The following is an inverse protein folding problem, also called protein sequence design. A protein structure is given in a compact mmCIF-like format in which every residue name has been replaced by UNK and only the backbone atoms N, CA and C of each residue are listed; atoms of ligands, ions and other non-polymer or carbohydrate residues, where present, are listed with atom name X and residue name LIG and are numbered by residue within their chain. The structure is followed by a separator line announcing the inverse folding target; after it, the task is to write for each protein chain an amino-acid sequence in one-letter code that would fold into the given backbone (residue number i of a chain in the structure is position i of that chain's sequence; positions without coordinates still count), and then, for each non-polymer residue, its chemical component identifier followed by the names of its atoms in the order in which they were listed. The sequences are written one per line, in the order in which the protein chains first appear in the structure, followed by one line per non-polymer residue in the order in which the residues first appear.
data_IF_104676014904
#
_entry.id   IF_104676014904
#
_cell.length_a   1.000
_cell.length_b   1.000
_cell.length_c   1.000
_cell.angle_alpha   90.00
_cell.angle_beta   90.00
_cell.angle_gamma   90.00
#
_symmetry.space_group_name_H-M   'P 1'
#
loop_
_entity.id
_entity.type
_entity.pdbx_description
1 polymer ?
#
# COMPACT_ATOMS: atom_id res chain seq x y z
N UNK A 1 -74.50 20.38 -24.63
CA UNK A 1 -73.98 20.91 -24.77
C UNK A 1 -73.93 21.81 -24.05
N UNK A 2 -72.37 23.01 -23.94
CA UNK A 2 -71.79 23.69 -22.73
C UNK A 2 -71.54 23.03 -21.35
N UNK A 3 -70.39 22.29 -21.02
CA UNK A 3 -69.89 21.68 -19.85
C UNK A 3 -67.84 21.67 -20.58
N UNK A 4 -67.55 22.22 -20.86
CA UNK A 4 -66.37 21.76 -21.24
C UNK A 4 -65.43 23.20 -21.67
N UNK A 5 -65.62 24.00 -20.88
CA UNK A 5 -64.66 25.08 -21.26
C UNK A 5 -64.45 26.06 -19.97
N UNK A 6 -63.50 25.26 -19.20
CA UNK A 6 -62.19 26.71 -18.12
C UNK A 6 -61.13 25.68 -17.45
N UNK A 7 -60.45 24.94 -18.34
CA UNK A 7 -59.21 23.88 -17.60
C UNK A 7 -57.76 24.72 -18.36
N UNK A 8 -57.54 26.20 -18.88
CA UNK A 8 -56.89 26.64 -19.52
C UNK A 8 -56.33 27.79 -18.39
N UNK A 9 -56.09 27.83 -17.19
CA UNK A 9 -55.96 29.07 -16.62
C UNK A 9 -54.77 29.02 -15.20
N UNK A 10 -54.22 27.95 -15.38
CA UNK A 10 -53.01 27.78 -14.05
C UNK A 10 -51.54 26.81 -15.16
N UNK A 11 -51.06 27.52 -16.33
CA UNK A 11 -49.75 27.76 -16.74
C UNK A 11 -48.94 28.36 -15.79
N UNK A 12 -48.39 28.13 -14.57
CA UNK A 12 -47.00 28.64 -13.87
C UNK A 12 -46.02 28.57 -14.99
N UNK A 13 -45.55 29.48 -15.71
CA UNK A 13 -44.34 29.06 -17.08
C UNK A 13 -43.27 28.57 -16.09
N UNK A 14 -42.43 27.83 -16.26
CA UNK A 14 -41.38 27.38 -15.77
C UNK A 14 -40.30 28.88 -15.14
N UNK A 15 -40.22 29.92 -16.23
CA UNK A 15 -39.49 30.98 -15.74
C UNK A 15 -40.64 31.79 -14.28
N UNK A 16 -41.84 31.80 -14.08
CA UNK A 16 -42.62 32.56 -12.88
C UNK A 16 -42.75 31.20 -11.97
N UNK A 17 -41.65 30.24 -11.75
CA UNK A 17 -41.39 29.23 -10.71
C UNK A 17 -40.32 30.16 -10.47
N UNK A 18 -39.01 30.07 -11.42
CA UNK A 18 -37.82 30.68 -10.97
C UNK A 18 -37.76 32.09 -10.33
N UNK A 19 -39.09 33.06 -10.45
CA UNK A 19 -38.78 34.46 -9.81
C UNK A 19 -39.42 34.12 -9.12
N UNK A 20 -39.59 33.05 -7.85
CA UNK A 20 -40.51 33.10 -6.37
C UNK A 20 -39.28 33.10 -5.68
N UNK A 21 -39.30 34.08 -4.93
CA UNK A 21 -38.19 35.08 -3.61
C UNK A 21 -37.77 33.59 -2.67
N UNK A 22 -38.43 33.17 -2.57
CA UNK A 22 -37.74 31.85 -1.52
C UNK A 22 -36.97 30.61 -2.32
N UNK A 23 -37.01 30.36 -3.35
CA UNK A 23 -36.60 29.66 -4.08
C UNK A 23 -35.18 29.86 -4.17
N UNK A 24 -34.52 31.12 -4.90
CA UNK A 24 -33.13 31.89 -5.57
C UNK A 24 -31.95 31.23 -4.14
N UNK A 25 -32.10 31.61 -2.58
CA UNK A 25 -31.50 30.88 -1.83
C UNK A 25 -31.55 29.65 -1.51
N UNK A 26 -31.92 28.99 -2.29
CA UNK A 26 -31.97 27.34 -1.48
C UNK A 26 -30.94 26.75 -3.21
N UNK A 27 -31.62 27.28 -4.20
CA UNK A 27 -30.75 27.35 -5.63
C UNK A 27 -29.00 27.23 -5.68
N UNK A 28 -29.07 28.95 -5.17
CA UNK A 28 -27.87 29.53 -4.93
C UNK A 28 -26.87 28.81 -3.39
N UNK A 29 -27.67 27.78 -2.75
CA UNK A 29 -26.80 26.90 -1.90
C UNK A 29 -26.96 25.65 -2.40
N UNK A 30 -27.38 25.27 -3.06
CA UNK A 30 -27.51 24.10 -3.74
C UNK A 30 -26.55 24.17 -4.85
N UNK A 31 -26.25 25.23 -5.53
CA UNK A 31 -25.11 25.31 -6.62
C UNK A 31 -23.54 25.80 -5.53
N UNK A 32 -23.76 26.63 -4.81
CA UNK A 32 -22.55 26.79 -4.14
C UNK A 32 -22.14 25.46 -3.27
N UNK A 33 -22.90 24.55 -3.01
CA UNK A 33 -22.38 23.12 -2.57
C UNK A 33 -22.19 22.24 -3.53
N UNK A 34 -22.71 21.92 -4.73
CA UNK A 34 -22.02 21.43 -6.11
C UNK A 34 -20.82 21.79 -6.24
N UNK A 35 -20.65 23.12 -6.14
CA UNK A 35 -19.57 24.14 -6.71
C UNK A 35 -18.97 23.73 -5.60
N UNK A 36 -18.75 23.63 -4.64
CA UNK A 36 -17.87 23.25 -3.46
C UNK A 36 -17.26 21.88 -2.89
N UNK A 37 -17.95 21.15 -3.71
CA UNK A 37 -17.75 19.66 -3.77
C UNK A 37 -17.00 19.23 -5.11
N UNK A 38 -16.92 19.87 -6.03
CA UNK A 38 -16.39 20.02 -7.03
C UNK A 38 -15.22 20.71 -6.81
N UNK A 39 -15.24 22.08 -6.52
CA UNK A 39 -13.68 22.27 -5.77
C UNK A 39 -12.60 21.67 -5.31
N UNK A 40 -13.41 21.15 -3.93
CA UNK A 40 -12.86 20.20 -2.58
C UNK A 40 -12.29 19.56 -3.76
N UNK A 41 -12.84 18.64 -4.50
CA UNK A 41 -12.89 17.51 -5.80
C UNK A 41 -11.41 17.90 -6.38
N UNK A 42 -11.90 18.83 -6.59
CA UNK A 42 -10.92 19.23 -7.85
C UNK A 42 -9.06 19.38 -7.13
N UNK A 43 -9.24 20.19 -5.93
CA UNK A 43 -8.26 20.53 -5.44
C UNK A 43 -7.50 19.59 -4.45
N UNK A 44 -8.14 18.17 -3.81
CA UNK A 44 -7.95 16.86 -3.99
C UNK A 44 -7.35 16.73 -4.61
N UNK A 45 -7.67 16.75 -5.79
CA UNK A 45 -6.94 16.04 -7.07
C UNK A 45 -5.53 16.57 -7.77
N UNK A 46 -5.60 17.82 -7.20
CA UNK A 46 -4.25 18.28 -7.59
C UNK A 46 -3.38 18.64 -6.62
N UNK A 47 -3.60 18.31 -5.21
CA UNK A 47 -3.01 17.64 -3.88
C UNK A 47 -2.79 16.47 -4.33
N UNK A 48 -3.20 15.29 -4.50
CA UNK A 48 -2.77 14.28 -5.01
C UNK A 48 -1.38 14.05 -6.29
N UNK A 49 -1.37 15.06 -7.01
CA UNK A 49 -0.79 15.14 -8.10
C UNK A 49 0.58 15.92 -7.35
N UNK A 50 0.51 16.75 -6.13
CA UNK A 50 1.58 17.54 -6.01
C UNK A 50 2.33 16.71 -4.86
N UNK A 51 1.78 14.97 -4.32
CA UNK A 51 2.20 14.16 -3.32
C UNK A 51 3.35 13.02 -3.82
N UNK A 52 3.28 12.96 -5.39
CA UNK A 52 4.42 12.34 -5.60
C UNK A 52 5.67 13.13 -5.36
N UNK A 53 6.29 11.94 -4.28
CA UNK A 53 7.60 12.28 -3.92
C UNK A 53 8.68 12.24 -5.55
N UNK A 54 9.23 13.87 -5.75
CA UNK A 54 10.08 13.85 -6.25
C UNK A 54 11.45 13.37 -6.22
N UNK A 55 11.37 12.13 -6.20
CA UNK A 55 13.10 10.93 -5.60
C UNK A 55 13.21 11.10 -7.16
N UNK A 56 13.88 12.60 -7.30
CA UNK A 56 15.05 12.54 -8.38
C UNK A 56 15.99 11.37 -7.79
N UNK A 57 16.69 10.63 -9.57
CA UNK A 57 17.28 9.98 -8.91
C UNK A 57 18.75 10.43 -9.03
N UNK A 58 19.15 10.36 -7.23
CA UNK A 58 20.16 10.27 -7.00
C UNK A 58 21.07 8.44 -7.13
N UNK A 59 21.09 8.06 -8.42
CA UNK A 59 21.57 7.11 -8.66
C UNK A 59 22.91 7.36 -9.54
N UNK A 60 23.57 7.59 -8.92
CA UNK A 60 25.38 7.38 -9.17
C UNK A 60 26.65 8.55 -7.96
N UNK A 61 26.03 7.43 -6.75
CA UNK A 61 27.54 7.22 -5.85
C UNK A 61 28.40 6.51 -6.94
N UNK A 62 29.19 6.79 -7.18
CA UNK A 62 30.45 6.03 -7.73
C UNK A 62 30.96 5.14 -6.96
N UNK A 63 30.05 3.78 -7.28
CA UNK A 63 30.18 2.72 -6.49
C UNK A 63 31.50 1.84 -6.41
N UNK A 64 32.60 2.01 -5.23
CA UNK A 64 33.69 1.52 -5.24
C UNK A 64 33.11 0.07 -6.28
N UNK A 65 34.34 -0.69 -6.68
CA UNK A 65 33.72 -1.93 -7.49
C UNK A 65 35.02 -2.69 -6.20
N UNK A 66 33.97 -3.22 -5.11
CA UNK A 66 35.05 -3.86 -4.07
C UNK A 66 35.27 -5.00 -4.48
N UNK A 67 34.87 -5.86 -5.39
CA UNK A 67 35.26 -6.73 -6.38
C UNK A 67 36.64 -6.92 -6.96
N UNK A 68 37.19 -5.87 -7.32
CA UNK A 68 38.45 -5.57 -7.92
C UNK A 68 39.38 -5.00 -7.02
N UNK A 69 39.16 -5.03 -5.71
CA UNK A 69 40.52 -4.50 -5.17
C UNK A 69 41.11 -6.20 -4.28
N UNK A 70 42.07 -5.80 -3.67
CA UNK A 70 42.52 -6.91 -2.88
C UNK A 70 42.23 -6.82 -1.64
N UNK A 71 42.34 -7.94 -0.88
CA UNK A 71 41.78 -7.81 0.45
C UNK A 71 42.33 -7.01 1.80
N UNK A 72 43.79 -6.54 1.16
CA UNK A 72 44.54 -5.72 2.17
C UNK A 72 43.75 -4.46 2.15
N UNK A 73 43.33 -3.87 0.79
CA UNK A 73 42.80 -2.53 0.05
C UNK A 73 41.71 -2.29 0.70
N UNK A 74 40.32 -3.41 0.72
CA UNK A 74 39.43 -3.18 1.29
C UNK A 74 39.06 -3.35 2.75
N UNK A 75 39.92 -4.01 3.15
CA UNK A 75 40.42 -3.55 4.93
C UNK A 75 41.05 -2.59 5.12
N UNK A 76 41.67 -2.05 4.63
CA UNK A 76 42.09 -0.26 4.83
C UNK A 76 41.47 0.48 4.41
N UNK A 77 40.35 0.60 3.42
CA UNK A 77 39.41 1.72 3.04
C UNK A 77 38.38 1.28 4.24
N UNK A 78 38.19 0.24 4.66
CA UNK A 78 37.11 0.25 5.66
C UNK A 78 37.27 0.41 6.98
N UNK A 79 38.54 0.89 7.76
CA UNK A 79 39.87 0.93 8.53
C UNK A 79 39.49 -0.21 9.39
N UNK A 80 39.50 -1.45 9.14
CA UNK A 80 38.78 -2.54 9.40
C UNK A 80 40.12 -3.71 10.10
N UNK A 81 40.61 -4.45 10.68
CA UNK A 81 41.36 -5.59 10.92
C UNK A 81 40.99 -6.72 11.35
N UNK A 82 41.89 -7.70 10.56
CA UNK A 82 41.54 -9.25 10.03
C UNK A 82 40.86 -9.63 11.43
N UNK A 83 40.95 -9.22 12.85
CA UNK A 83 40.06 -9.57 14.21
C UNK A 83 38.77 -8.70 14.40
N UNK A 84 38.12 -8.20 13.61
CA UNK A 84 37.08 -7.91 13.15
C UNK A 84 37.15 -6.11 13.70
N UNK A 85 35.84 -5.83 14.01
CA UNK A 85 35.32 -4.67 14.55
C UNK A 85 35.07 -4.50 16.26
N UNK A 86 35.68 -3.53 16.84
CA UNK A 86 35.80 -3.08 18.26
C UNK A 86 33.95 -2.67 18.81
N UNK A 87 33.75 -2.86 19.94
CA UNK A 87 31.91 -2.93 20.13
C UNK A 87 31.78 -0.74 20.21
N UNK A 88 33.28 -0.62 20.49
CA UNK A 88 33.04 1.16 20.19
C UNK A 88 32.61 1.69 18.89
N UNK A 89 33.49 1.08 17.85
CA UNK A 89 33.00 1.21 16.83
C UNK A 89 31.83 1.18 15.93
N UNK A 90 30.85 0.09 16.55
CA UNK A 90 30.36 -0.57 16.16
C UNK A 90 28.98 0.54 16.55
N UNK A 91 29.08 1.18 17.18
CA UNK A 91 27.86 2.40 17.63
C UNK A 91 27.97 3.22 16.55
N UNK A 92 29.43 3.79 16.25
CA UNK A 92 29.58 4.20 15.02
C UNK A 92 29.05 4.30 13.85
N UNK A 93 29.42 3.32 13.86
CA UNK A 93 28.87 3.08 12.34
C UNK A 93 27.06 2.47 11.93
N UNK A 94 26.58 2.22 13.11
CA UNK A 94 25.59 1.91 13.05
C UNK A 94 24.47 3.15 12.80
N UNK A 95 24.86 4.34 14.02
CA UNK A 95 24.99 5.73 13.32
C UNK A 95 24.49 5.97 12.07
N UNK A 96 25.57 6.06 11.56
CA UNK A 96 26.64 6.28 10.21
C UNK A 96 25.89 5.60 8.77
N UNK A 97 25.45 4.26 9.23
CA UNK A 97 25.35 3.35 8.30
C UNK A 97 23.48 3.31 8.31
N UNK A 98 23.03 3.29 9.44
CA UNK A 98 21.79 2.54 9.53
C UNK A 98 21.89 0.94 10.00
N UNK A 99 20.74 0.35 10.20
CA UNK A 99 21.22 -0.80 10.12
C UNK A 99 20.78 -1.56 8.89
N UNK A 100 21.02 -3.29 9.06
CA UNK A 100 20.94 -3.86 7.63
C UNK A 100 19.38 -4.05 7.54
N UNK A 101 18.67 -3.41 7.28
CA UNK A 101 17.25 -3.38 6.90
C UNK A 101 16.75 -3.11 5.47
N UNK A 102 15.63 -3.23 5.07
CA UNK A 102 14.99 -2.69 3.97
C UNK A 102 14.10 -1.49 5.05
N UNK A 103 14.25 -0.15 3.92
CA UNK A 103 13.48 0.94 4.31
C UNK A 103 11.39 0.20 4.32
N UNK A 104 11.36 0.26 5.82
CA UNK A 104 9.60 0.28 5.91
C UNK A 104 9.02 0.80 5.92
N UNK A 105 8.33 1.00 4.74
CA UNK A 105 7.21 1.63 4.43
C UNK A 105 6.15 1.53 5.69
N UNK A 106 6.66 3.38 6.16
CA UNK A 106 5.81 3.51 7.37
C UNK A 106 4.38 2.98 8.20
N UNK A 107 3.82 2.25 8.55
CA UNK A 107 2.31 1.80 8.72
C UNK A 107 1.75 3.34 8.98
N UNK A 108 0.51 3.80 8.43
CA UNK A 108 -0.24 4.90 8.79
C UNK A 108 -0.49 4.82 9.77
N UNK A 109 -0.50 5.57 10.57
CA UNK A 109 -0.74 6.06 12.22
C UNK A 109 -2.26 5.69 12.22
N UNK A 110 -2.52 5.23 13.59
CA UNK A 110 -4.03 4.31 13.77
C UNK A 110 -4.98 5.72 13.77
N UNK A 111 -4.63 7.27 14.17
CA UNK A 111 -5.77 7.88 14.02
C UNK A 111 -5.97 8.43 12.41
N UNK A 112 -5.13 8.65 11.45
CA UNK A 112 -5.04 8.65 9.97
C UNK A 112 -5.80 7.82 9.40
N UNK A 113 -5.46 5.98 10.18
CA UNK A 113 -6.42 5.32 9.34
C UNK A 113 -8.30 5.04 9.89
N UNK A 114 -7.74 5.54 11.68
CA UNK A 114 -9.55 5.61 11.60
C UNK A 114 -10.17 6.91 10.87
N UNK A 115 -9.62 7.94 10.51
CA UNK A 115 -10.23 8.95 10.10
C UNK A 115 -10.45 9.10 8.16
N UNK A 116 -9.02 8.17 7.60
CA UNK A 116 -9.54 7.15 6.59
C UNK A 116 -10.75 6.73 6.12
N UNK A 117 -11.32 5.95 6.89
CA UNK A 117 -12.56 5.32 6.67
C UNK A 117 -13.99 6.23 6.92
N UNK A 118 -13.75 7.43 6.99
CA UNK A 118 -14.75 8.69 6.73
C UNK A 118 -14.57 9.03 5.32
N UNK A 119 -13.28 9.01 4.25
CA UNK A 119 -12.71 9.37 3.26
C UNK A 119 -13.54 8.19 2.09
N UNK A 120 -15.05 8.19 2.36
CA UNK A 120 -15.67 7.36 1.14
C UNK A 120 -16.96 8.54 1.22
N UNK A 121 -17.37 8.31 -0.19
CA UNK A 121 -18.57 9.02 -1.05
C UNK A 121 -19.67 8.99 -0.01
N UNK A 122 -20.01 7.60 0.21
CA UNK A 122 -20.81 7.23 0.56
C UNK A 122 -21.16 7.91 2.40
N UNK A 123 -19.93 7.69 2.99
CA UNK A 123 -19.91 8.38 4.43
C UNK A 123 -19.77 9.90 3.82
N UNK A 124 -19.70 10.62 3.20
CA UNK A 124 -19.55 11.62 2.92
C UNK A 124 -21.38 12.18 2.50
N UNK A 125 -22.30 11.31 1.73
CA UNK A 125 -23.50 11.49 2.06
C UNK A 125 -24.12 11.79 3.02
N UNK A 126 -23.82 10.12 3.60
CA UNK A 126 -24.79 10.47 4.97
C UNK A 126 -24.29 11.36 5.98
N UNK A 127 -23.34 11.88 5.97
CA UNK A 127 -22.54 13.21 7.07
C UNK A 127 -23.24 14.76 6.35
N UNK A 128 -23.95 14.41 5.27
CA UNK A 128 -24.77 15.48 4.41
C UNK A 128 -26.28 15.42 4.96
N UNK A 129 -26.77 13.93 5.28
CA UNK A 129 -27.77 13.28 5.87
C UNK A 129 -27.95 14.22 6.86
N UNK A 130 -27.06 13.71 8.00
CA UNK A 130 -27.15 14.45 9.21
C UNK A 130 -27.30 15.23 9.61
N UNK A 131 -26.56 15.98 8.89
CA UNK A 131 -26.34 18.03 8.71
C UNK A 131 -27.55 18.45 8.59
N UNK A 132 -28.27 18.02 6.79
CA UNK A 132 -29.46 18.24 6.87
C UNK A 132 -31.02 18.12 7.85
N UNK A 133 -30.66 17.01 7.92
CA UNK A 133 -32.08 16.60 9.12
C UNK A 133 -31.46 17.14 10.44
N UNK A 134 -30.34 17.40 11.07
CA UNK A 134 -30.19 18.29 12.23
C UNK A 134 -30.49 19.74 11.89
N UNK A 135 -30.61 20.38 10.98
CA UNK A 135 -31.03 21.65 10.69
C UNK A 135 -32.71 21.67 10.53
N UNK A 136 -32.88 20.88 10.24
CA UNK A 136 -34.71 20.79 9.72
C UNK A 136 -35.51 20.33 11.62
N UNK A 137 -34.50 20.13 12.41
CA UNK A 137 -34.67 20.15 14.09
C UNK A 137 -34.92 17.81 14.35
N UNK A 138 -35.11 17.35 13.16
CA UNK A 138 -35.26 15.79 13.63
C UNK A 138 -33.79 15.33 14.11
N UNK A 139 -33.92 15.41 15.70
CA UNK A 139 -32.96 15.08 16.49
C UNK A 139 -32.80 13.80 16.75
N UNK A 140 -33.74 12.55 16.24
CA UNK A 140 -34.01 10.96 17.07
C UNK A 140 -33.42 10.75 15.35
N UNK A 141 -33.76 11.31 14.44
CA UNK A 141 -33.91 10.70 12.74
C UNK A 141 -32.01 10.61 12.28
N UNK A 142 -31.75 12.11 12.56
CA UNK A 142 -30.11 12.59 13.02
C UNK A 142 -29.15 11.54 13.67
N UNK A 143 -29.97 11.35 15.17
CA UNK A 143 -29.06 10.58 16.02
C UNK A 143 -28.61 8.98 15.93
N UNK A 144 -29.64 8.66 15.13
CA UNK A 144 -29.81 7.52 14.05
C UNK A 144 -28.76 7.30 13.09
N UNK A 145 -28.85 8.39 12.40
CA UNK A 145 -28.15 8.04 11.10
C UNK A 145 -26.36 8.58 11.63
N UNK A 146 -26.66 9.52 12.46
CA UNK A 146 -25.05 9.65 12.76
C UNK A 146 -24.63 8.86 13.70
N UNK A 147 -25.13 7.55 14.26
CA UNK A 147 -24.81 6.19 15.19
C UNK A 147 -24.47 4.91 14.14
N UNK A 148 -25.25 5.14 13.11
CA UNK A 148 -25.01 4.10 11.96
C UNK A 148 -23.71 4.28 11.32
N UNK A 149 -23.27 5.52 10.95
CA UNK A 149 -21.76 5.94 10.54
C UNK A 149 -20.89 5.83 11.62
N UNK A 150 -21.05 5.84 12.67
CA UNK A 150 -19.90 5.42 13.67
C UNK A 150 -20.07 3.97 13.68
N UNK A 151 -20.56 3.27 13.64
CA UNK A 151 -20.87 1.90 13.75
C UNK A 151 -20.27 1.45 12.55
N UNK A 152 -20.01 2.13 11.33
CA UNK A 152 -19.41 1.49 10.56
C UNK A 152 -18.11 2.05 10.34
N UNK A 153 -17.71 3.05 10.84
CA UNK A 153 -16.34 3.52 10.65
C UNK A 153 -15.98 2.38 11.53
N UNK A 154 -16.26 1.97 12.92
CA UNK A 154 -15.38 1.47 13.84
C UNK A 154 -15.18 0.01 13.47
N UNK A 155 -15.98 -0.88 12.72
CA UNK A 155 -16.20 -2.10 11.97
C UNK A 155 -15.20 -1.89 11.59
N UNK A 156 -14.98 -1.22 10.16
CA UNK A 156 -14.18 -0.67 9.06
C UNK A 156 -12.63 -0.51 9.44
N UNK A 157 -12.69 0.00 10.15
CA UNK A 157 -11.29 0.47 11.42
C UNK A 157 -10.26 -1.47 12.23
N UNK A 158 -11.29 -2.22 12.96
CA UNK A 158 -11.41 -3.19 13.59
C UNK A 158 -10.84 -3.84 12.23
N UNK A 159 -11.41 -4.37 11.41
CA UNK A 159 -11.37 -5.34 10.42
C UNK A 159 -10.20 -5.09 9.63
N UNK A 160 -9.43 -3.65 9.80
CA UNK A 160 -8.29 -2.98 8.85
C UNK A 160 -7.31 -3.69 9.71
N UNK A 161 -7.16 -3.28 11.16
CA UNK A 161 -6.28 -4.12 11.96
C UNK A 161 -6.05 -4.98 11.87
N UNK A 162 -7.16 -6.17 12.28
CA UNK A 162 -6.62 -7.47 11.80
C UNK A 162 -6.26 -8.18 10.86
N UNK A 163 -6.32 -7.48 9.96
CA UNK A 163 -5.40 -7.48 8.20
C UNK A 163 -4.11 -7.35 8.66
N UNK A 164 -3.80 -6.05 9.01
CA UNK A 164 -2.44 -6.10 9.47
C UNK A 164 -1.26 -6.30 10.03
N UNK A 165 -2.21 -6.50 11.77
CA UNK A 165 -1.90 -7.72 13.15
C UNK A 165 -1.12 -9.07 12.25
N UNK A 166 -2.25 -9.58 11.70
CA UNK A 166 -1.89 -11.35 10.79
C UNK A 166 -0.46 -10.84 9.97
N UNK A 167 -0.36 -9.78 9.13
CA UNK A 167 0.65 -9.74 7.91
C UNK A 167 1.93 -8.90 8.61
N UNK A 168 1.94 -8.68 9.99
CA UNK A 168 3.42 -8.18 10.51
C UNK A 168 3.57 -9.38 11.42
N UNK A 169 2.45 -10.36 12.05
CA UNK A 169 2.86 -11.34 12.87
C UNK A 169 4.00 -12.40 12.08
N UNK A 170 3.64 -12.58 10.57
CA UNK A 170 4.47 -13.32 9.53
C UNK A 170 5.67 -12.91 9.38
N UNK A 171 5.78 -11.43 9.05
CA UNK A 171 7.37 -11.08 8.85
C UNK A 171 8.13 -11.16 10.30
N UNK A 172 7.71 -10.52 11.52
CA UNK A 172 8.97 -11.12 12.78
C UNK A 172 9.21 -12.93 12.59
N UNK A 173 8.65 -13.50 12.85
CA UNK A 173 8.73 -15.18 12.47
C UNK A 173 10.19 -15.36 11.41
N UNK A 174 10.73 -14.19 10.32
CA UNK A 174 11.50 -14.28 9.65
C UNK A 174 12.72 -13.58 9.94
N UNK A 175 13.06 -13.65 11.13
CA UNK A 175 15.10 -12.85 11.33
C UNK A 175 15.64 -13.55 11.31
N UNK A 176 17.02 -13.22 10.31
CA UNK A 176 18.20 -13.59 9.97
C UNK A 176 19.07 -13.76 11.20
N UNK A 177 19.78 -14.44 11.87
CA UNK A 177 21.07 -14.55 12.36
C UNK A 177 21.63 -14.73 11.81
N UNK A 178 23.10 -13.85 12.25
CA UNK A 178 24.58 -13.95 11.56
C UNK A 178 25.67 -13.81 12.77
N UNK A 179 26.46 -14.93 12.02
CA UNK A 179 27.57 -15.30 12.71
C UNK A 179 28.82 -14.17 12.71
N UNK A 180 29.11 -13.18 13.75
CA UNK A 180 30.07 -12.34 13.42
C UNK A 180 31.13 -11.99 14.16
N UNK A 181 32.47 -12.03 13.98
CA UNK A 181 33.93 -11.66 14.72
C UNK A 181 33.88 -10.10 15.14
N UNK A 182 33.59 -10.12 16.49
CA UNK A 182 33.74 -8.76 17.07
C UNK A 182 34.47 -8.93 18.17
N UNK A 183 35.66 -8.26 18.19
CA UNK A 183 36.56 -7.94 19.68
C UNK A 183 37.31 -9.13 19.52
N UNK A 184 37.75 -10.08 18.38
CA UNK A 184 38.21 -11.21 18.31
C UNK A 184 37.59 -12.82 18.70
N UNK A 185 36.32 -12.41 19.20
CA UNK A 185 35.23 -13.20 19.08
C UNK A 185 33.98 -13.49 18.07
N UNK A 186 33.68 -15.22 18.41
CA UNK A 186 32.54 -15.33 17.39
C UNK A 186 31.08 -14.78 17.89
N UNK A 187 30.56 -14.47 17.67
CA UNK A 187 29.14 -13.55 18.37
C UNK A 187 27.87 -14.25 17.29
N UNK A 188 27.08 -14.49 17.87
CA UNK A 188 25.92 -14.58 16.96
C UNK A 188 25.11 -13.70 17.48
N UNK A 189 24.53 -12.46 16.24
CA UNK A 189 23.68 -11.67 16.15
C UNK A 189 22.70 -11.64 15.82
N UNK A 190 21.64 -10.18 15.45
CA UNK A 190 20.31 -10.18 14.20
C UNK A 190 20.89 -9.92 12.75
N UNK A 191 21.09 -10.29 12.13
CA UNK A 191 21.56 -9.86 11.16
C UNK A 191 21.21 -8.34 10.39
N UNK A 192 20.27 -7.62 10.94
CA UNK A 192 19.53 -6.37 11.14
C UNK A 192 20.63 -5.54 11.83
N UNK A 193 21.78 -5.92 12.68
CA UNK A 193 22.47 -5.29 13.17
C UNK A 193 23.93 -5.46 12.75
N UNK A 194 24.22 -5.68 11.44
CA UNK A 194 25.78 -5.57 10.87
C UNK A 194 25.53 -4.39 10.10
N UNK A 195 27.26 -4.22 10.25
CA UNK A 195 27.19 -2.97 9.42
C UNK A 195 28.61 -2.81 8.53
N UNK A 196 28.73 -2.08 7.42
CA UNK A 196 30.18 -2.09 6.87
C UNK A 196 31.38 -2.38 7.60
N UNK A 197 32.17 -3.26 7.47
CA UNK A 197 32.95 -3.66 8.46
C UNK A 197 32.74 -4.48 9.27
N UNK A 198 31.82 -5.39 9.79
CA UNK A 198 32.21 -6.72 10.15
C UNK A 198 32.32 -7.31 9.32
N UNK A 199 32.95 -8.67 10.06
CA UNK A 199 33.39 -9.90 9.43
C UNK A 199 32.51 -11.12 9.62
N UNK A 200 32.17 -11.50 8.58
CA UNK A 200 30.72 -12.80 9.01
C UNK A 200 31.58 -13.94 8.46
N UNK A 201 31.11 -14.95 9.11
CA UNK A 201 31.83 -16.67 9.09
C UNK A 201 30.24 -16.94 8.69
N UNK A 202 30.78 -17.37 7.43
CA UNK A 202 29.36 -18.62 6.55
C UNK A 202 29.71 -19.99 6.76
N UNK A 203 28.88 -20.68 6.38
CA UNK A 203 28.54 -22.15 6.59
C UNK A 203 27.52 -22.32 5.73
N UNK A 204 27.46 -24.21 5.14
CA UNK A 204 25.93 -24.88 4.44
C UNK A 204 25.47 -24.36 5.11
N UNK A 205 24.12 -24.09 4.30
CA UNK A 205 23.23 -23.68 4.91
C UNK A 205 22.51 -22.16 5.32
N UNK A 206 23.38 -21.42 5.66
CA UNK A 206 23.45 -20.13 5.60
C UNK A 206 23.00 -18.98 4.48
N UNK A 207 22.17 -18.29 4.71
CA UNK A 207 21.44 -17.36 3.85
C UNK A 207 22.59 -16.32 3.94
N UNK A 208 23.10 -15.54 3.07
CA UNK A 208 23.82 -14.49 3.01
C UNK A 208 23.74 -13.33 3.73
N UNK A 209 23.89 -12.88 4.93
CA UNK A 209 23.13 -11.51 5.85
C UNK A 209 23.28 -10.18 5.14
N UNK A 210 24.17 -10.04 3.94
CA UNK A 210 24.71 -8.54 3.83
C UNK A 210 25.04 -8.83 2.70
N UNK A 211 25.57 -7.81 1.54
CA UNK A 211 26.72 -7.90 0.36
C UNK A 211 28.69 -8.50 1.22
N UNK A 212 28.79 -9.34 1.04
CA UNK A 212 30.34 -9.57 1.70
C UNK A 212 31.30 -9.62 0.19
N UNK A 213 32.34 -9.04 0.74
CA UNK A 213 33.67 -9.60 0.17
C UNK A 213 34.61 -10.70 1.02
N UNK A 214 34.62 -11.59 0.18
CA UNK A 214 35.20 -12.63 0.72
C UNK A 214 36.81 -12.81 0.58
N UNK A 215 36.97 -13.13 2.46
CA UNK A 215 38.71 -12.84 2.82
C UNK A 215 39.14 -14.45 2.72
N UNK A 216 38.39 -15.52 3.17
CA UNK A 216 38.55 -16.92 3.17
C UNK A 216 37.48 -17.46 2.79
N UNK A 217 37.60 -18.50 2.11
CA UNK A 217 36.90 -19.68 1.06
C UNK A 217 37.52 -21.07 1.36
N UNK A 218 36.77 -21.87 1.25
CA UNK A 218 37.24 -23.51 1.63
C UNK A 218 35.90 -24.26 0.97
N UNK A 219 35.88 -24.47 -0.04
CA UNK A 219 34.97 -25.06 -1.15
C UNK A 219 33.49 -24.37 -1.25
N UNK A 220 33.49 -23.28 -0.83
CA UNK A 220 32.51 -22.90 -0.77
C UNK A 220 31.68 -22.20 -1.92
N UNK A 221 30.35 -22.76 -1.92
CA UNK A 221 29.83 -22.60 -3.29
C UNK A 221 28.36 -22.10 -2.91
N UNK A 222 27.98 -21.05 -3.76
CA UNK A 222 26.56 -20.43 -3.45
C UNK A 222 25.59 -20.38 -4.69
N UNK A 223 24.42 -20.30 -3.79
CA UNK A 223 23.55 -19.83 -5.18
C UNK A 223 22.74 -18.73 -5.13
N UNK A 224 22.90 -18.16 -6.45
CA UNK A 224 22.75 -16.86 -6.79
C UNK A 224 21.85 -17.11 -7.46
N UNK A 225 20.48 -18.29 -7.77
CA UNK A 225 19.26 -17.71 -8.66
C UNK A 225 18.41 -16.90 -8.50
N UNK A 226 18.56 -16.17 -7.03
CA UNK A 226 18.05 -15.31 -7.00
C UNK A 226 17.88 -13.65 -7.02
N UNK A 227 19.30 -13.28 -7.95
CA UNK A 227 19.40 -12.07 -8.77
C UNK A 227 20.16 -12.41 -9.83
N UNK A 228 20.40 -13.66 -10.21
CA UNK A 228 21.34 -14.11 -11.47
C UNK A 228 20.09 -14.82 -12.38
N UNK A 229 19.27 -15.75 -11.59
CA UNK A 229 18.28 -16.58 -12.31
C UNK A 229 18.56 -17.56 -12.82
N UNK A 230 20.07 -17.90 -12.40
CA UNK A 230 20.53 -19.25 -12.53
C UNK A 230 20.54 -20.38 -11.34
N UNK A 231 20.44 -21.36 -11.66
CA UNK A 231 19.91 -22.45 -10.62
C UNK A 231 21.26 -22.94 -10.31
N UNK A 232 22.60 -23.16 -11.06
CA UNK A 232 23.81 -23.64 -10.60
C UNK A 232 24.85 -22.88 -9.25
N UNK A 233 24.76 -23.96 -8.54
CA UNK A 233 25.96 -23.58 -7.30
C UNK A 233 27.06 -22.71 -8.26
N UNK A 234 27.28 -21.71 -7.92
CA UNK A 234 28.76 -20.76 -8.20
C UNK A 234 29.92 -20.77 -6.96
N UNK A 235 31.10 -21.41 -7.63
CA UNK A 235 32.42 -22.00 -6.81
C UNK A 235 32.67 -19.69 -6.74
N UNK A 236 33.17 -20.21 -5.39
CA UNK A 236 33.48 -18.76 -4.68
C UNK A 236 34.82 -18.55 -4.56
N UNK A 237 35.53 -17.70 -4.99
CA UNK A 237 37.26 -17.32 -4.53
C UNK A 237 37.47 -15.80 -3.81
N UNK A 238 38.65 -15.82 -3.34
CA UNK A 238 39.54 -14.31 -3.09
C UNK A 238 39.76 -13.53 -3.77
N UNK A 239 40.44 -13.93 -4.86
CA UNK A 239 41.31 -13.50 -5.37
C UNK A 239 40.15 -12.12 -6.34
N UNK A 240 40.61 -10.70 -6.61
CA UNK A 240 40.17 -9.56 -7.06
C UNK A 240 39.66 -10.11 -8.63
N UNK A 241 38.56 -9.47 -8.97
CA UNK A 241 38.24 -9.32 -10.62
C UNK A 241 38.35 -8.20 -10.91
N UNK A 242 38.10 -8.49 -12.55
CA UNK A 242 38.17 -7.31 -13.01
C UNK A 242 37.15 -6.51 -13.23
N UNK A 243 37.12 -4.76 -12.80
CA UNK A 243 36.26 -4.28 -12.22
C UNK A 243 35.24 -4.39 -13.24
N UNK A 244 35.32 -4.40 -14.91
CA UNK A 244 33.84 -4.29 -15.96
C UNK A 244 33.19 -6.04 -15.48
N UNK A 245 33.70 -6.85 -14.57
CA UNK A 245 32.86 -8.06 -14.58
C UNK A 245 31.44 -7.74 -14.24
N UNK A 246 30.45 -8.63 -14.60
CA UNK A 246 28.72 -8.89 -14.60
C UNK A 246 28.76 -9.26 -13.13
N UNK A 247 27.66 -9.27 -12.59
CA UNK A 247 27.07 -9.75 -11.47
C UNK A 247 27.65 -10.69 -10.75
N UNK A 248 27.38 -11.61 -11.81
CA UNK A 248 27.57 -13.29 -11.23
C UNK A 248 28.83 -13.75 -11.63
N UNK A 249 29.63 -12.71 -12.29
CA UNK A 249 31.33 -12.86 -12.41
C UNK A 249 32.10 -12.34 -11.23
N UNK A 250 31.41 -11.69 -10.54
CA UNK A 250 32.41 -11.34 -9.69
C UNK A 250 31.89 -12.77 -8.28
N UNK A 251 33.12 -13.34 -8.53
CA UNK A 251 33.84 -14.54 -7.59
C UNK A 251 34.03 -14.35 -6.48
N UNK A 252 34.98 -12.95 -5.93
CA UNK A 252 35.21 -12.67 -4.74
C UNK A 252 34.20 -11.98 -3.87
N UNK A 253 32.72 -12.17 -4.56
CA UNK A 253 31.92 -11.71 -3.77
C UNK A 253 31.07 -12.72 -3.17
N UNK A 254 29.73 -12.25 -1.99
CA UNK A 254 28.86 -12.75 -1.94
C UNK A 254 27.62 -12.24 -1.49
N UNK A 255 26.98 -12.15 -2.18
CA UNK A 255 25.59 -10.70 -1.78
C UNK A 255 24.04 -11.58 -0.98
N UNK A 256 23.80 -10.37 -0.10
CA UNK A 256 22.31 -10.99 0.46
C UNK A 256 21.55 -11.25 0.22
N UNK A 257 20.95 -12.24 0.73
CA UNK A 257 19.70 -12.92 0.51
C UNK A 257 20.18 -14.61 -0.60
N UNK A 258 21.13 -14.35 -0.98
CA UNK A 258 21.89 -15.96 -1.83
C UNK A 258 21.97 -17.05 -0.65
N UNK A 259 22.53 -18.40 -1.14
CA UNK A 259 21.90 -19.19 0.14
C UNK A 259 23.50 -20.06 -0.07
N UNK A 260 24.40 -20.50 0.81
CA UNK A 260 25.19 -21.20 0.71
C UNK A 260 25.04 -22.63 0.74
N UNK A 261 25.11 -23.45 -0.69
CA UNK A 261 25.36 -24.98 -0.62
C UNK A 261 26.13 -25.59 -0.04
N UNK A 262 27.53 -25.07 0.13
CA UNK A 262 28.27 -25.96 0.35
C UNK A 262 29.23 -25.11 0.58
N UNK A 263 30.45 -25.76 1.69
CA UNK A 263 31.42 -24.96 2.40
C UNK A 263 31.37 -24.03 3.41
N UNK A 264 32.52 -23.40 3.41
CA UNK A 264 32.72 -22.16 4.49
C UNK A 264 33.69 -20.92 3.61
N UNK A 265 33.07 -20.08 3.97
CA UNK A 265 33.79 -18.38 4.10
C UNK A 265 33.71 -17.80 5.34
N UNK A 266 34.83 -17.09 4.87
CA UNK A 266 34.81 -15.61 6.18
C UNK A 266 34.56 -14.15 5.02
N UNK A 267 33.93 -13.32 4.84
CA UNK A 267 33.77 -12.03 4.54
C UNK A 267 33.30 -11.12 5.03
N UNK A 268 33.82 -10.02 4.42
CA UNK A 268 33.75 -8.56 5.17
C UNK A 268 32.56 -7.85 4.39
N UNK A 269 31.84 -7.60 5.56
CA UNK A 269 30.30 -6.81 4.64
C UNK A 269 31.01 -5.49 4.28
N UNK A 270 30.41 -5.28 3.14
CA UNK A 270 30.78 -4.05 2.75
C UNK A 270 29.78 -3.11 2.19
N UNK A 271 28.16 -4.00 2.02
CA UNK A 271 26.85 -2.93 1.96
C UNK A 271 25.98 -3.82 2.78
N UNK A 272 25.58 -3.31 3.37
CA UNK A 272 24.04 -3.49 3.99
C UNK A 272 22.10 -2.88 3.40
N UNK A 273 21.53 -3.24 3.76
CA UNK A 273 20.28 -2.64 3.86
C UNK A 273 20.13 -2.11 2.57
N UNK A 274 19.36 -1.22 1.72
CA UNK A 274 18.96 -0.64 0.79
C UNK A 274 20.55 -0.44 -0.20
N UNK A 275 21.60 -0.46 0.38
CA UNK A 275 22.95 -0.18 -0.66
C UNK A 275 23.09 -1.66 -0.97
N UNK A 276 22.50 -3.25 -0.62
CA UNK A 276 22.85 -4.10 -0.97
C UNK A 276 22.71 -4.01 -2.81
N UNK A 277 22.62 -5.27 -3.21
CA UNK A 277 22.26 -5.51 -4.52
C UNK A 277 20.68 -6.24 -4.49
N UNK A 278 20.70 -6.75 -3.50
CA UNK A 278 19.34 -7.26 -3.42
C UNK A 278 18.36 -6.19 -2.92
N UNK A 279 18.62 -5.30 -2.24
CA UNK A 279 18.47 -3.50 -1.83
C UNK A 279 18.18 -2.59 -2.75
N UNK A 280 18.75 -2.29 -3.87
CA UNK A 280 18.79 -1.76 -4.88
C UNK A 280 17.45 -2.58 -6.14
N UNK A 281 17.78 -3.66 -6.18
CA UNK A 281 16.49 -4.64 -6.73
C UNK A 281 15.28 -3.97 -6.14
N UNK A 282 15.22 -4.41 -4.70
CA UNK A 282 14.24 -4.02 -4.27
C UNK A 282 13.72 -2.67 -3.92
N UNK A 283 14.43 -1.18 -4.36
CA UNK A 283 14.49 -0.07 -4.46
C UNK A 283 13.61 -0.16 -5.74
N UNK A 284 14.64 -0.47 -7.03
CA UNK A 284 13.56 -1.12 -8.02
C UNK A 284 12.13 -1.07 -8.67
N UNK A 285 11.96 -2.40 -7.48
CA UNK A 285 10.67 -3.00 -7.82
C UNK A 285 9.96 -2.40 -6.39
N UNK A 286 10.18 -1.30 -5.56
CA UNK A 286 9.25 -0.57 -5.18
C UNK A 286 8.89 0.44 -5.14
N UNK A 287 9.56 0.91 -6.51
CA UNK A 287 8.88 1.82 -7.17
C UNK A 287 7.61 1.74 -8.26
N UNK A 288 7.19 0.33 -8.04
CA UNK A 288 5.90 -0.08 -9.11
C UNK A 288 4.92 0.12 -7.48
N UNK A 289 4.25 1.14 -8.28
CA UNK A 289 2.86 1.50 -7.78
C UNK A 289 2.33 0.61 -7.11
N UNK A 290 1.13 0.36 -6.32
CA UNK A 290 -0.03 -0.54 -5.98
C UNK A 290 -0.78 -0.81 -6.79
N UNK A 291 -0.76 -1.72 -7.91
CA UNK A 291 -1.55 -1.99 -8.89
C UNK A 291 -2.87 -2.06 -8.44
N UNK A 292 -4.17 -1.46 -8.70
CA UNK A 292 -5.12 -1.72 -8.44
C UNK A 292 -5.63 -2.50 -9.44
N UNK A 293 -6.37 -3.49 -8.81
CA UNK A 293 -6.89 -4.61 -9.59
C UNK A 293 -8.12 -4.24 -10.36
N UNK A 294 -8.24 -5.52 -11.91
CA UNK A 294 -9.49 -5.26 -12.65
C UNK A 294 -10.72 -5.15 -11.36
N UNK A 295 -10.73 -6.20 -10.95
CA UNK A 295 -12.01 -5.93 -9.75
C UNK A 295 -12.26 -5.02 -9.09
N UNK A 296 -11.17 -4.50 -8.52
CA UNK A 296 -11.68 -3.03 -8.05
C UNK A 296 -11.68 -1.70 -8.93
N UNK A 297 -11.53 -1.42 -10.13
CA UNK A 297 -11.65 -0.61 -11.12
C UNK A 297 -13.34 -0.99 -11.30
N UNK A 298 -13.51 -2.18 -11.73
CA UNK A 298 -15.33 -3.12 -12.09
C UNK A 298 -15.83 -2.25 -10.74
N UNK A 299 -15.79 -2.78 -9.27
CA UNK A 299 -16.76 -2.38 -8.44
C UNK A 299 -16.65 -0.90 -8.17
N UNK A 300 -15.63 0.09 -8.17
CA UNK A 300 -15.60 1.58 -8.08
C UNK A 300 -16.75 2.28 -9.21
N UNK A 301 -16.24 1.27 -10.44
CA UNK A 301 -17.53 1.89 -12.13
C UNK A 301 -19.00 1.79 -11.48
N UNK A 302 -19.00 -0.05 -10.90
CA UNK A 302 -20.34 -0.23 -10.52
C UNK A 302 -20.88 0.80 -9.20
N UNK A 303 -20.38 1.13 -8.41
CA UNK A 303 -20.39 2.01 -7.10
C UNK A 303 -20.81 3.39 -7.62
N UNK A 304 -20.21 3.53 -8.73
CA UNK A 304 -20.39 5.05 -9.48
C UNK A 304 -21.93 5.11 -10.16
N UNK A 305 -22.08 3.78 -10.76
CA UNK A 305 -23.01 3.89 -11.77
C UNK A 305 -24.58 3.85 -10.69
N UNK A 306 -24.00 2.39 -9.68
CA UNK A 306 -25.44 2.53 -8.74
C UNK A 306 -25.68 3.81 -7.72
N UNK A 307 -24.94 4.58 -7.29
CA UNK A 307 -24.97 6.03 -6.68
C UNK A 307 -25.44 7.09 -7.31
N UNK A 308 -25.36 6.80 -8.78
CA UNK A 308 -25.74 7.41 -9.68
C UNK A 308 -27.21 7.48 -9.83
N UNK A 309 -27.58 5.84 -9.90
CA UNK A 309 -29.10 5.45 -10.24
C UNK A 309 -29.64 5.83 -9.13
N UNK A 310 -29.31 6.00 -8.00
CA UNK A 310 -29.76 5.86 -6.71
C UNK A 310 -30.24 7.23 -6.37
N UNK A 311 -29.12 8.25 -6.74
CA UNK A 311 -29.50 9.80 -6.55
C UNK A 311 -30.45 10.17 -7.43
N UNK A 312 -30.34 9.72 -8.67
CA UNK A 312 -31.86 10.10 -9.79
C UNK A 312 -33.04 9.76 -9.21
N UNK A 313 -33.60 7.92 -8.52
CA UNK A 313 -34.13 7.79 -8.18
C UNK A 313 -34.72 8.40 -7.01
N UNK A 314 -34.14 8.50 -5.85
CA UNK A 314 -34.23 9.46 -4.79
C UNK A 314 -34.69 10.89 -5.08
N UNK A 315 -33.99 11.49 -6.18
CA UNK A 315 -34.61 12.91 -7.11
C UNK A 315 -36.01 13.26 -7.60
N UNK A 316 -36.18 11.79 -8.43
CA UNK A 316 -37.03 11.70 -9.01
C UNK A 316 -38.61 11.30 -8.14
N UNK A 317 -38.22 10.73 -6.75
CA UNK A 317 -39.47 10.21 -5.95
C UNK A 317 -39.59 11.51 -5.18
N UNK A 318 -38.90 12.43 -4.83
CA UNK A 318 -38.72 13.72 -4.35
C UNK A 318 -39.60 14.28 -4.54
N UNK A 319 -39.48 14.32 -5.98
CA UNK A 319 -40.04 16.01 -6.98
C UNK A 319 -41.78 15.29 -7.26
N UNK A 320 -41.73 13.56 -7.45
CA UNK A 320 -43.02 13.60 -7.81
C UNK A 320 -43.93 13.39 -6.59
N UNK A 321 -43.54 13.27 -5.39
CA UNK A 321 -44.17 12.91 -4.31
C UNK A 321 -44.97 14.85 -3.82
N UNK A 322 -43.53 15.42 -3.86
CA UNK A 322 -44.38 17.15 -3.09
C UNK A 322 -44.98 17.68 -4.58
N UNK A 323 -44.72 17.45 -5.83
CA UNK A 323 -45.28 18.03 -6.93
C UNK A 323 -46.60 17.13 -7.47
N UNK A 324 -46.47 15.93 -7.42
CA UNK A 324 -48.03 15.74 -8.19
C UNK A 324 -48.93 14.84 -7.18
N UNK A 325 -47.86 14.42 -5.39
CA UNK A 325 -49.27 14.24 -4.84
C UNK A 325 -49.02 14.99 -3.26
N UNK A 326 -48.82 16.22 -3.35
CA UNK A 326 -48.84 16.85 -2.36
C UNK A 326 -48.06 17.05 -1.12
N UNK A 327 -47.49 15.96 -1.29
CA UNK A 327 -46.73 16.03 0.26
C UNK A 327 -46.15 16.80 0.75
N UNK A 328 -45.45 17.28 2.03
CA UNK A 328 -44.64 17.96 2.76
C UNK A 328 -43.18 17.91 2.08
N UNK A 329 -42.54 18.87 2.06
CA UNK A 329 -41.02 19.12 1.19
C UNK A 329 -40.40 18.36 2.50
N UNK A 330 -40.45 18.69 4.65
CA UNK A 330 -39.56 17.91 4.74
C UNK A 330 -39.70 16.36 4.60
N UNK A 331 -40.81 15.63 4.35
CA UNK A 331 -41.29 14.53 4.48
C UNK A 331 -41.31 13.68 3.32
N UNK A 332 -41.05 14.41 2.49
CA UNK A 332 -40.53 13.70 1.18
C UNK A 332 -38.89 13.63 0.82
N UNK A 333 -38.03 15.07 1.69
CA UNK A 333 -36.43 14.98 1.70
C UNK A 333 -36.92 13.63 2.41
N UNK A 334 -37.26 13.35 3.94
CA UNK A 334 -36.66 11.99 4.61
C UNK A 334 -36.91 11.26 4.15
N UNK A 335 -38.23 10.90 3.05
CA UNK A 335 -38.54 9.69 2.52
C UNK A 335 -37.27 9.45 1.08
N UNK A 336 -36.89 10.44 0.78
CA UNK A 336 -35.46 9.76 -0.18
C UNK A 336 -34.23 9.77 0.19
N UNK A 337 -34.11 10.58 1.30
CA UNK A 337 -33.40 10.32 2.09
C UNK A 337 -32.79 9.10 2.73
N UNK A 338 -34.39 8.35 3.05
CA UNK A 338 -34.30 7.01 3.82
C UNK A 338 -33.85 5.58 2.14
N UNK A 339 -34.71 6.18 1.41
CA UNK A 339 -34.26 5.52 0.08
C UNK A 339 -33.35 5.45 0.11
N UNK A 340 -32.34 5.96 -0.65
CA UNK A 340 -30.86 6.24 -0.59
C UNK A 340 -30.27 5.55 0.28
N UNK A 341 -30.50 5.76 1.69
CA UNK A 341 -29.70 5.19 2.82
C UNK A 341 -30.07 3.20 2.01
N UNK A 342 -31.63 3.30 2.43
CA UNK A 342 -31.78 1.85 2.32
C UNK A 342 -31.10 1.07 0.43
N UNK A 343 -30.75 1.40 -0.41
CA UNK A 343 -30.27 1.10 -1.66
C UNK A 343 -28.59 0.40 -1.26
N UNK A 344 -28.00 1.39 -0.42
CA UNK A 344 -26.38 1.40 -0.33
C UNK A 344 -25.93 -0.16 -0.36
N UNK A 345 -25.77 -0.93 -1.15
CA UNK A 345 -24.93 -2.06 -0.91
C UNK A 345 -23.77 -2.68 0.26
N UNK A 346 -23.84 -2.15 1.31
CA UNK A 346 -22.56 -2.02 2.34
C UNK A 346 -22.27 -3.49 2.46
N UNK A 347 -23.04 -4.55 2.06
CA UNK A 347 -22.53 -5.80 1.76
C UNK A 347 -21.46 -6.12 0.63
N UNK A 348 -21.15 -5.69 0.16
CA UNK A 348 -20.64 -5.81 -1.39
C UNK A 348 -18.70 -6.25 -0.66
N UNK A 349 -18.25 -5.34 -0.28
CA UNK A 349 -17.02 -5.56 0.23
C UNK A 349 -16.80 -6.91 0.70
N UNK A 350 -17.36 -6.92 2.13
CA UNK A 350 -17.87 -7.98 2.48
C UNK A 350 -18.31 -9.37 1.51
N UNK A 351 -18.91 -9.31 0.59
CA UNK A 351 -19.36 -10.67 -0.47
C UNK A 351 -18.12 -10.80 -1.01
N UNK A 352 -17.34 -9.85 -1.71
CA UNK A 352 -16.33 -10.10 -2.43
C UNK A 352 -14.70 -10.40 -1.60
N UNK A 353 -14.62 -10.02 -0.50
CA UNK A 353 -13.67 -10.79 0.56
C UNK A 353 -13.70 -12.68 0.52
N UNK A 354 -15.13 -12.64 1.31
CA UNK A 354 -15.25 -14.01 1.34
C UNK A 354 -15.28 -14.68 -0.26
N UNK A 355 -15.38 -14.50 -0.81
CA UNK A 355 -15.44 -15.29 -2.32
C UNK A 355 -13.71 -14.68 -2.77
N UNK A 356 -12.97 -14.41 -3.01
CA UNK A 356 -11.96 -13.89 -3.00
C UNK A 356 -10.66 -15.19 -2.20
N UNK A 357 -11.37 -15.37 -0.61
CA UNK A 357 -10.60 -16.12 0.60
C UNK A 357 -11.56 -18.02 0.06
N UNK A 358 -12.65 -17.61 -0.53
CA UNK A 358 -12.95 -18.96 -1.29
C UNK A 358 -12.16 -19.48 -2.49
N UNK A 359 -11.71 -18.31 -2.85
CA UNK A 359 -10.55 -18.56 -4.17
C UNK A 359 -9.57 -19.31 -3.96
N UNK A 360 -8.89 -18.42 -2.65
CA UNK A 360 -7.39 -18.62 -2.37
C UNK A 360 -7.55 -20.16 -2.05
N UNK A 361 -8.77 -20.28 -0.75
CA UNK A 361 -8.48 -21.69 -0.43
C UNK A 361 -8.93 -23.05 -1.39
N UNK A 362 -9.42 -22.60 -2.47
CA UNK A 362 -8.97 -23.56 -3.66
C UNK A 362 -8.30 -23.90 -4.60
N UNK A 363 -7.66 -22.93 -4.42
CA UNK A 363 -5.68 -22.66 -4.95
C UNK A 363 -5.02 -23.66 -4.23
N UNK A 364 -5.52 -23.02 -2.94
CA UNK A 364 -4.59 -23.84 -1.61
C UNK A 364 -4.71 -25.20 -1.74
N UNK A 365 -5.59 -25.92 -2.31
CA UNK A 365 -5.84 -26.98 -2.25
C UNK A 365 -5.28 -27.72 -3.74
N UNK A 366 -4.80 -27.28 -4.36
CA UNK A 366 -4.28 -27.41 -5.89
C UNK A 366 -2.82 -26.75 -5.50
N UNK A 367 -2.31 -26.64 -4.27
CA UNK A 367 -0.65 -26.13 -3.97
C UNK A 367 -0.46 -24.94 -4.58
N UNK A 368 -1.15 -24.44 -4.38
CA UNK A 368 -0.85 -22.67 -4.92
C UNK A 368 -0.86 -21.86 -4.27
N UNK A 369 -0.30 -21.35 -3.26
CA UNK A 369 -0.10 -20.13 -2.47
C UNK A 369 -0.31 -19.30 -2.67
N UNK A 370 -1.45 -18.09 -2.44
CA UNK A 370 -1.42 -16.86 -2.62
C UNK A 370 -1.45 -16.26 -1.05
N UNK A 371 -0.05 -15.23 -1.80
CA UNK A 371 -0.22 -14.19 -0.28
C UNK A 371 -0.67 -12.37 -0.57
N UNK A 372 -1.35 -12.66 -1.59
CA UNK A 372 -2.45 -10.72 -0.93
C UNK A 372 -3.93 -11.47 -2.20
N UNK A 373 -4.74 -11.89 -1.53
CA UNK A 373 -6.18 -11.86 -2.01
C UNK A 373 -6.42 -11.50 -3.00
N UNK A 374 -5.98 -10.11 -3.80
CA UNK A 374 -6.15 -9.43 -4.84
C UNK A 374 -5.45 -10.12 -6.07
N UNK A 375 -4.59 -11.02 -5.97
CA UNK A 375 -3.55 -11.37 -6.90
C UNK A 375 -4.28 -12.81 -7.33
N UNK A 376 -5.50 -13.93 -6.69
CA UNK A 376 -6.65 -14.23 -7.66
C UNK A 376 -6.95 -13.44 -8.86
N UNK A 377 -7.42 -13.07 -8.47
CA UNK A 377 -8.14 -11.72 -9.53
C UNK A 377 -7.00 -11.63 -10.83
N UNK A 378 -6.00 -10.85 -10.42
CA UNK A 378 -5.36 -10.85 -11.65
C UNK A 378 -4.83 -11.99 -12.47
N UNK A 379 -4.37 -12.92 -11.89
CA UNK A 379 -3.99 -14.28 -12.18
C UNK A 379 -5.08 -14.62 -13.66
N UNK A 380 -6.30 -14.37 -13.22
CA UNK A 380 -7.42 -14.79 -13.96
C UNK A 380 -7.88 -13.78 -15.02
N UNK A 381 -7.28 -12.66 -15.37
CA UNK A 381 -6.97 -11.44 -16.36
C UNK A 381 -5.78 -11.79 -16.80
N UNK A 382 -4.81 -12.17 -16.59
CA UNK A 382 -3.54 -11.91 -17.39
C UNK A 382 -4.01 -12.43 -18.87
N UNK A 383 -3.17 -12.08 -19.34
CA UNK A 383 -3.21 -11.43 -20.95
C UNK A 383 -2.22 -11.88 -22.09
N UNK A 384 -0.79 -11.64 -20.46
CA UNK A 384 0.48 -11.75 -21.25
C UNK A 384 1.42 -12.46 -20.05
N UNK A 385 1.92 -13.34 -20.45
CA UNK A 385 2.63 -14.18 -19.47
C UNK A 385 4.43 -13.76 -19.77
N UNK A 386 5.29 -13.27 -19.05
CA UNK A 386 6.57 -13.21 -18.90
C UNK A 386 7.31 -13.95 -18.51
N UNK A 387 7.58 -15.13 -19.25
CA UNK A 387 8.33 -16.81 -18.20
C UNK A 387 10.18 -16.37 -18.43
#
# INVERSE_FOLDING_TARGET
MLWLTDINNLSITFYQWLSLPYIWPWLVILIAILLGISSAWITWQLLQRQQEPKLEAQASVDKIAWHSLSIEQVLDKLQVSIHGLAQAEISKRQQRYGLNQLPEIKPRSALLRFFSQFHNLIIYVLLLTVLVTLVLGHLVDSGVIFGVVIINALIGFIQEGKAEDALQAIRNMLSLQASVLRDGKQVAISAEQLVPGDIVALQSGDKVPADLRLLKCKNFHVQEAVLTGESLPVEKQIDPVVQSSELGDRLSMAYSGTLVSSGQATGLVIATGINTEIGLISALVSKVETLVTPLLKQVAQFGRWLTSSIFVLATATFFFGHYYRGYDFTEMFMAAVGLAIAAIPEGLPAIMSITLAIGVQRMAKRHAIIRRLPAVETLGSVTVICS
#
